data_IF_516723968542
#
_entry.id   IF_516723968542
#
_cell.length_a   1.000
_cell.length_b   1.000
_cell.length_c   1.000
_cell.angle_alpha   90.00
_cell.angle_beta   90.00
_cell.angle_gamma   90.00
#
_symmetry.space_group_name_H-M   'P 1'
#
loop_
_entity.id
_entity.type
_entity.pdbx_description
1 polymer ?
#
# COMPACT_ATOMS: atom_id res chain seq x y z
N UNK A 1 4.93 -2.78 -26.71
CA UNK A 1 4.86 -2.61 -24.96
C UNK A 1 4.21 -4.27 -24.79
N UNK A 2 4.58 -4.97 -24.05
CA UNK A 2 4.37 -6.26 -23.48
C UNK A 2 3.58 -6.27 -22.52
N UNK A 3 2.91 -7.15 -22.44
CA UNK A 3 1.95 -7.97 -20.61
C UNK A 3 3.47 -8.45 -20.04
N UNK A 4 3.75 -8.04 -18.92
CA UNK A 4 4.88 -8.85 -18.27
C UNK A 4 4.77 -9.35 -17.23
N UNK A 5 3.40 -8.79 -16.39
CA UNK A 5 2.51 -9.38 -15.58
C UNK A 5 1.08 -8.85 -15.18
N UNK A 6 0.43 -9.84 -14.75
CA UNK A 6 -0.89 -9.72 -14.27
C UNK A 6 -1.27 -10.13 -13.05
N UNK A 7 -1.35 -9.54 -11.89
CA UNK A 7 -2.26 -9.11 -10.68
C UNK A 7 -3.46 -9.26 -10.35
N UNK A 8 -3.78 -9.33 -9.30
CA UNK A 8 -5.34 -9.03 -8.70
C UNK A 8 -6.18 -7.68 -9.25
N UNK A 9 -5.13 -6.90 -9.02
CA UNK A 9 -5.56 -5.56 -9.04
C UNK A 9 -4.96 -4.15 -9.85
N UNK A 10 -3.86 -4.72 -10.99
CA UNK A 10 -2.99 -4.57 -11.76
C UNK A 10 -2.55 -4.84 -12.62
N UNK A 11 -2.11 -4.53 -14.07
CA UNK A 11 -1.46 -5.24 -15.27
C UNK A 11 0.39 -3.93 -15.36
N UNK A 12 1.12 -4.98 -15.77
CA UNK A 12 2.17 -4.22 -15.90
C UNK A 12 3.32 -4.35 -17.06
N UNK A 13 3.53 -3.26 -17.83
CA UNK A 13 3.98 -3.71 -19.34
C UNK A 13 5.32 -2.83 -19.75
N UNK A 14 5.55 -3.13 -20.81
CA UNK A 14 7.08 -2.91 -20.74
C UNK A 14 6.52 -1.79 -21.70
N UNK A 15 7.63 -0.72 -21.56
CA UNK A 15 7.25 0.50 -22.09
C UNK A 15 8.16 0.67 -23.46
N UNK A 16 9.29 -0.16 -23.91
CA UNK A 16 9.96 -0.01 -24.58
C UNK A 16 11.63 0.77 -23.95
N UNK A 17 11.06 1.63 -23.10
CA UNK A 17 12.34 2.29 -22.09
C UNK A 17 13.12 1.34 -21.78
N UNK A 18 14.30 1.01 -21.32
CA UNK A 18 15.28 0.89 -20.27
C UNK A 18 14.67 0.93 -19.07
N UNK A 19 14.68 0.03 -17.96
CA UNK A 19 13.75 0.54 -16.44
C UNK A 19 13.05 1.73 -16.53
N UNK A 20 12.02 1.55 -17.14
CA UNK A 20 10.88 2.09 -16.88
C UNK A 20 9.26 0.94 -17.40
N UNK A 21 8.57 1.21 -16.74
CA UNK A 21 7.35 -0.02 -16.88
C UNK A 21 5.89 0.87 -16.28
N UNK A 22 5.06 0.42 -17.57
CA UNK A 22 3.94 1.10 -17.55
C UNK A 22 3.14 0.10 -16.25
N UNK A 23 2.09 0.68 -15.48
CA UNK A 23 1.12 0.15 -14.48
C UNK A 23 0.16 0.56 -15.06
N UNK A 24 -1.37 -0.45 -15.37
CA UNK A 24 -2.46 -0.14 -15.28
C UNK A 24 -3.43 -0.89 -14.36
N UNK A 25 -4.33 0.30 -13.68
CA UNK A 25 -5.06 -0.46 -12.80
C UNK A 25 -6.54 -0.81 -13.21
N UNK A 26 -6.72 -1.84 -12.21
CA UNK A 26 -8.00 -2.68 -12.33
C UNK A 26 -9.08 -2.27 -11.68
N UNK A 27 -10.20 -2.89 -12.46
CA UNK A 27 -11.94 -2.40 -11.45
C UNK A 27 -11.94 -3.45 -10.32
N UNK A 28 -10.82 -4.63 -10.60
CA UNK A 28 -11.34 -5.71 -9.78
C UNK A 28 -10.79 -5.16 -8.32
N UNK A 29 -12.04 -5.58 -7.19
CA UNK A 29 -11.36 -5.71 -5.84
C UNK A 29 -11.62 -7.09 -5.16
N UNK A 30 -10.49 -7.61 -4.34
CA UNK A 30 -10.43 -8.74 -3.79
C UNK A 30 -10.30 -8.53 -2.26
N UNK A 31 -11.26 -9.53 -1.44
CA UNK A 31 -11.22 -9.23 -0.13
C UNK A 31 -11.25 -11.03 0.55
N UNK A 32 -10.68 -11.25 1.89
CA UNK A 32 -10.40 -12.24 2.35
C UNK A 32 -9.78 -13.36 1.86
N UNK A 33 -8.75 -12.76 1.45
CA UNK A 33 -7.71 -13.73 0.29
C UNK A 33 -8.33 -14.05 -1.08
N UNK A 34 -8.86 -13.75 -1.61
CA UNK A 34 -9.70 -13.75 -2.40
C UNK A 34 -11.40 -14.25 -2.41
N UNK A 35 -11.33 -14.98 -1.35
CA UNK A 35 -13.08 -15.57 -1.57
C UNK A 35 -14.35 -14.52 -1.72
N UNK A 36 -13.57 -13.00 -1.66
CA UNK A 36 -15.03 -12.34 -2.01
C UNK A 36 -14.26 -11.75 -3.35
N UNK A 37 -14.69 -11.76 -4.59
CA UNK A 37 -14.32 -10.68 -5.52
C UNK A 37 -15.34 -10.32 -6.49
N UNK A 38 -15.17 -8.63 -6.89
CA UNK A 38 -16.26 -8.37 -7.33
C UNK A 38 -15.58 -7.55 -8.38
N UNK A 39 -16.50 -6.93 -9.66
CA UNK A 39 -15.70 -5.85 -10.55
C UNK A 39 -16.24 -4.77 -10.77
N UNK A 40 -15.18 -3.55 -9.66
CA UNK A 40 -16.89 -2.31 -9.67
C UNK A 40 -15.94 -1.23 -10.27
N UNK A 41 -16.59 -0.79 -11.25
CA UNK A 41 -16.36 0.22 -12.14
C UNK A 41 -15.76 1.69 -11.53
N UNK A 42 -14.53 2.13 -12.17
CA UNK A 42 -13.80 3.55 -11.50
C UNK A 42 -12.98 3.25 -10.33
N UNK A 43 -13.07 1.89 -9.81
CA UNK A 43 -12.21 1.62 -8.95
C UNK A 43 -10.84 1.74 -9.05
N UNK A 44 -10.27 1.44 -10.17
CA UNK A 44 -8.94 1.57 -11.20
C UNK A 44 -8.41 2.76 -10.75
N UNK A 45 -9.28 3.35 -11.89
CA UNK A 45 -8.99 4.99 -11.70
C UNK A 45 -9.07 6.08 -10.96
N UNK A 46 -9.64 5.24 -9.32
CA UNK A 46 -9.32 5.64 -8.55
C UNK A 46 -8.52 5.68 -7.43
N UNK A 47 -7.94 4.49 -7.28
CA UNK A 47 -6.66 4.13 -7.10
C UNK A 47 -5.41 4.38 -7.59
N UNK A 48 -5.45 4.32 -8.87
CA UNK A 48 -4.43 5.52 -9.84
C UNK A 48 -4.35 6.43 -9.56
N UNK A 49 -5.56 7.70 -9.23
CA UNK A 49 -5.46 8.74 -8.98
C UNK A 49 -4.70 9.23 -7.78
N UNK A 50 -5.14 8.17 -6.74
CA UNK A 50 -5.30 8.41 -5.40
C UNK A 50 -3.53 7.93 -4.91
N UNK A 51 -2.81 7.07 -5.54
CA UNK A 51 -1.74 6.45 -5.48
C UNK A 51 -0.87 7.39 -5.68
N UNK A 52 -1.33 8.12 -6.93
CA UNK A 52 -0.42 8.81 -7.84
C UNK A 52 0.28 10.52 -7.01
N UNK A 53 -1.08 10.72 -6.29
CA UNK A 53 -0.86 11.72 -5.41
C UNK A 53 -0.14 11.75 -4.11
N UNK A 54 -0.60 10.73 -3.49
CA UNK A 54 0.39 10.14 -2.46
C UNK A 54 1.73 10.26 -2.70
N UNK A 55 2.38 9.42 -3.86
CA UNK A 55 3.47 9.57 -4.17
C UNK A 55 4.14 10.45 -4.76
N UNK A 56 3.62 11.62 -4.81
CA UNK A 56 4.34 13.05 -5.27
C UNK A 56 4.09 13.39 -4.07
N UNK A 57 3.15 13.42 -3.14
CA UNK A 57 3.07 14.10 -1.73
C UNK A 57 4.32 13.35 -0.99
N UNK A 58 4.67 12.21 -1.15
CA UNK A 58 5.68 11.33 -0.51
C UNK A 58 7.08 12.00 -0.82
N UNK A 59 7.44 12.46 -2.61
CA UNK A 59 8.37 12.68 -3.01
C UNK A 59 8.92 14.27 -2.69
N UNK A 60 7.87 15.00 -2.38
CA UNK A 60 8.17 16.42 -2.19
C UNK A 60 8.42 16.32 -0.79
N UNK A 61 7.91 15.42 0.58
CA UNK A 61 8.30 15.25 1.36
C UNK A 61 9.88 13.96 1.83
N UNK A 62 10.62 14.00 0.60
CA UNK A 62 11.96 13.07 0.56
C UNK A 62 12.17 11.81 0.40
N UNK A 63 11.25 10.98 0.49
CA UNK A 63 10.73 9.82 0.34
C UNK A 63 11.00 9.63 -1.02
N UNK A 64 11.90 8.13 -1.47
CA UNK A 64 12.16 7.85 -2.72
C UNK A 64 11.42 6.74 -3.23
N UNK A 65 10.61 6.35 -4.23
CA UNK A 65 9.35 5.32 -4.73
C UNK A 65 9.94 5.15 -6.16
N UNK A 66 9.80 4.55 -6.28
CA UNK A 66 9.68 4.00 -8.43
C UNK A 66 8.57 4.73 -9.05
N UNK A 67 7.52 5.31 -8.09
CA UNK A 67 6.98 6.44 -8.72
C UNK A 67 7.82 6.90 -9.95
N UNK A 68 7.49 7.24 -11.07
CA UNK A 68 7.75 8.60 -11.88
C UNK A 68 6.71 10.11 -12.35
N UNK A 69 5.48 9.03 -12.70
CA UNK A 69 4.20 10.00 -13.32
C UNK A 69 2.81 8.97 -13.57
N UNK A 70 1.99 9.95 -13.77
CA UNK A 70 1.07 9.54 -13.75
C UNK A 70 0.43 10.22 -15.21
N UNK A 71 0.17 8.83 -16.22
CA UNK A 71 -0.07 8.82 -17.48
C UNK A 71 -1.02 9.26 -17.92
N UNK A 72 -2.47 8.80 -17.28
CA UNK A 72 -3.63 8.56 -17.59
C UNK A 72 -4.43 8.57 -16.46
N UNK A 73 -6.14 8.54 -16.46
CA UNK A 73 -7.07 8.38 -15.30
C UNK A 73 -6.16 6.77 -14.87
N UNK A 74 -6.17 5.91 -15.32
CA UNK A 74 -5.91 4.41 -14.74
C UNK A 74 -4.79 4.08 -14.79
N UNK A 75 -3.79 4.56 -15.51
CA UNK A 75 -2.40 4.50 -15.58
C UNK A 75 -0.75 5.57 -15.35
N UNK A 76 0.35 4.32 -14.63
CA UNK A 76 1.29 5.27 -14.13
C UNK A 76 2.11 4.59 -14.85
N UNK A 77 3.63 5.52 -14.77
CA UNK A 77 4.95 4.66 -15.30
C UNK A 77 5.87 4.89 -13.78
N UNK A 78 6.05 3.71 -13.87
CA UNK A 78 6.80 3.68 -12.88
C UNK A 78 8.20 3.09 -12.90
N UNK A 79 9.85 3.31 -12.01
CA UNK A 79 11.21 2.74 -11.96
C UNK A 79 10.67 0.90 -12.18
N UNK A 80 11.21 0.15 -12.67
CA UNK A 80 11.04 -1.33 -12.59
C UNK A 80 11.95 -1.34 -11.59
N UNK A 81 11.63 -2.52 -10.71
CA UNK A 81 12.37 -2.96 -9.35
C UNK A 81 12.17 -4.77 -9.36
N UNK A 82 12.85 -4.91 -8.88
CA UNK A 82 12.63 -6.77 -8.64
C UNK A 82 12.42 -6.68 -7.21
N UNK A 83 10.97 -6.96 -7.00
CA UNK A 83 9.96 -6.98 -5.77
C UNK A 83 10.56 -7.80 -4.61
N UNK A 84 11.14 -7.30 -3.37
CA UNK A 84 10.89 -8.08 -1.98
C UNK A 84 9.85 -8.99 -2.01
N UNK A 85 10.09 -10.33 -1.78
CA UNK A 85 9.05 -10.81 -1.53
C UNK A 85 8.61 -10.85 0.10
N UNK A 86 8.66 -9.60 0.46
CA UNK A 86 7.87 -9.01 1.78
C UNK A 86 6.83 -7.77 1.35
N UNK A 87 5.62 -8.12 2.16
CA UNK A 87 4.90 -6.67 2.62
C UNK A 87 5.16 -6.50 3.96
N UNK A 88 5.74 -5.03 4.20
CA UNK A 88 5.89 -4.58 5.56
C UNK A 88 4.44 -4.06 5.31
N UNK A 89 3.98 -4.16 6.83
CA UNK A 89 3.11 -3.77 7.29
C UNK A 89 3.36 -2.76 8.52
N UNK A 90 2.65 -1.54 8.82
CA UNK A 90 3.23 -0.57 9.62
C UNK A 90 2.43 -0.46 10.56
N UNK A 91 1.75 -0.31 11.95
CA UNK A 91 0.73 0.01 12.52
C UNK A 91 0.64 1.18 13.48
N UNK A 92 -0.43 2.14 13.50
CA UNK A 92 -0.15 2.85 14.24
C UNK A 92 -1.35 2.81 15.63
N UNK A 93 -2.55 2.10 15.26
CA UNK A 93 -3.60 1.63 15.98
C UNK A 93 -3.91 0.00 16.03
N UNK A 94 -4.76 -0.28 16.67
CA UNK A 94 -5.02 -2.08 16.45
C UNK A 94 -5.99 -1.81 15.11
N UNK A 95 -6.14 -3.01 14.76
CA UNK A 95 -7.19 -2.68 13.98
C UNK A 95 -6.82 -4.35 13.14
N UNK A 96 -8.06 -5.17 12.30
CA UNK A 96 -7.49 -6.53 10.95
C UNK A 96 -7.51 -7.59 12.20
N UNK A 97 -5.90 -7.89 11.91
CA UNK A 97 -5.60 -9.30 12.05
C UNK A 97 -4.66 -9.09 13.44
N UNK A 98 -4.36 -8.01 13.93
CA UNK A 98 -3.42 -7.57 15.17
C UNK A 98 -4.43 -8.06 16.65
N UNK A 99 -5.36 -7.82 16.33
CA UNK A 99 -6.25 -7.75 17.49
C UNK A 99 -7.35 -9.27 17.73
N UNK A 100 -7.22 -9.94 16.42
CA UNK A 100 -6.80 -11.36 16.55
C UNK A 100 -5.81 -12.57 16.85
N UNK A 101 -4.55 -11.93 16.50
CA UNK A 101 -3.42 -12.23 17.12
C UNK A 101 -2.85 -12.17 18.15
N UNK A 102 -2.58 -11.00 18.91
CA UNK A 102 -2.46 -10.24 20.01
C UNK A 102 -3.29 -10.10 20.94
N UNK A 103 -4.45 -9.81 20.82
CA UNK A 103 -5.52 -9.89 22.29
C UNK A 103 -5.92 -8.48 22.15
N UNK A 104 -5.30 -7.39 21.31
CA UNK A 104 -5.60 -5.89 21.43
C UNK A 104 -7.24 -5.33 21.13
N UNK A 105 -7.66 -4.68 21.45
CA UNK A 105 -8.69 -3.69 21.27
C UNK A 105 -8.75 -2.86 20.27
N UNK A 106 -9.75 -2.87 19.13
CA UNK A 106 -10.03 -2.21 18.33
C UNK A 106 -9.79 -0.83 18.94
N UNK A 107 -8.80 -0.31 18.14
CA UNK A 107 -8.52 1.40 18.16
C UNK A 107 -7.62 1.72 18.93
N UNK A 108 -7.18 0.64 19.73
CA UNK A 108 -5.89 0.80 20.65
C UNK A 108 -4.31 1.54 20.32
N UNK A 109 -4.26 2.89 20.52
CA UNK A 109 -3.14 3.30 19.69
C UNK A 109 -2.10 3.14 20.16
N UNK A 110 -1.06 2.78 19.90
CA UNK A 110 0.98 2.36 19.90
C UNK A 110 1.34 3.40 20.24
N UNK A 111 2.24 3.66 21.27
CA UNK A 111 3.31 4.11 21.69
C UNK A 111 3.96 4.52 20.61
N UNK A 112 4.97 3.92 19.81
CA UNK A 112 5.62 3.82 18.87
C UNK A 112 4.90 2.72 17.87
N UNK A 113 4.88 3.54 16.14
CA UNK A 113 4.58 2.37 15.43
C UNK A 113 5.37 1.08 14.88
N UNK A 114 4.41 0.23 15.24
CA UNK A 114 4.82 -1.58 15.36
C UNK A 114 5.18 -1.54 13.63
N UNK A 115 6.12 -2.16 13.24
CA UNK A 115 6.39 -2.89 11.89
C UNK A 115 6.23 -3.99 11.82
N UNK A 116 5.85 -4.64 10.82
CA UNK A 116 5.78 -6.30 11.31
C UNK A 116 6.07 -6.64 9.30
N UNK A 117 6.00 -7.68 8.86
CA UNK A 117 6.64 -8.42 8.10
C UNK A 117 5.89 -9.81 7.20
N UNK A 118 5.58 -10.01 6.42
CA UNK A 118 4.56 -10.66 6.10
C UNK A 118 5.24 -11.28 4.33
N UNK A 119 5.35 -12.75 4.58
CA UNK A 119 5.83 -13.30 3.46
C UNK A 119 4.72 -13.31 2.32
N UNK A 120 5.50 -12.63 0.86
CA UNK A 120 4.05 -12.21 -0.20
C UNK A 120 4.15 -13.61 -1.05
N UNK A 121 3.38 -13.98 -0.52
CA UNK A 121 3.14 -15.41 -1.46
C UNK A 121 1.50 -16.23 -1.06
N UNK A 122 0.96 -15.75 -2.08
CA UNK A 122 -0.72 -15.72 -2.20
C UNK A 122 -0.73 -17.55 -2.24
N UNK A 123 -0.14 -18.60 -2.12
CA UNK A 123 -0.13 -20.07 -2.40
C UNK A 123 -0.26 -20.08 -0.31
N UNK A 124 0.34 -19.52 0.63
CA UNK A 124 0.73 -19.76 1.85
C UNK A 124 -0.58 -18.58 2.51
N UNK A 125 -0.57 -17.81 1.59
CA UNK A 125 -2.04 -16.56 2.07
C UNK A 125 -1.11 -15.59 3.12
N UNK A 126 -0.08 -15.11 2.60
CA UNK A 126 0.78 -14.21 2.55
C UNK A 126 0.94 -14.42 4.54
N UNK A 127 1.55 -15.18 5.13
CA UNK A 127 1.58 -15.03 6.60
C UNK A 127 2.46 -14.06 7.23
N UNK A 128 2.41 -14.25 7.98
CA UNK A 128 3.33 -13.15 8.86
C UNK A 128 4.33 -13.95 9.45
N UNK A 129 5.92 -13.30 9.23
CA UNK A 129 6.89 -13.96 9.48
C UNK A 129 8.01 -13.00 10.35
N UNK A 130 8.75 -13.79 11.04
CA UNK A 130 10.27 -13.18 11.99
C UNK A 130 11.46 -12.89 10.28
N UNK A 131 11.94 -11.70 11.43
CA UNK A 131 13.53 -11.17 11.06
C UNK A 131 14.62 -12.92 10.66
N UNK A 132 14.20 -14.07 11.45
CA UNK A 132 14.97 -14.75 11.03
C UNK A 132 14.64 -16.06 10.73
N UNK A 133 12.83 -16.03 10.10
CA UNK A 133 12.21 -16.56 8.98
C UNK A 133 12.96 -15.76 7.30
N UNK A 134 12.83 -14.61 7.52
CA UNK A 134 13.39 -13.38 6.14
C UNK A 134 14.44 -14.31 5.75
N UNK A 135 15.80 -14.69 6.64
CA UNK A 135 17.28 -14.79 6.57
C UNK A 135 17.12 -16.23 5.97
N UNK A 136 16.32 -17.37 6.88
CA UNK A 136 15.81 -18.76 6.53
C UNK A 136 15.89 -18.89 4.68
N UNK A 137 14.38 -18.23 4.64
CA UNK A 137 14.14 -18.31 2.91
C UNK A 137 14.79 -17.48 2.08
N UNK A 138 15.47 -16.67 2.63
CA UNK A 138 17.05 -15.65 1.42
C UNK A 138 16.31 -14.60 1.06
N UNK A 139 15.20 -14.27 1.48
CA UNK A 139 14.41 -13.10 0.99
C UNK A 139 15.04 -11.66 0.96
N UNK A 140 15.80 -11.39 2.12
CA UNK A 140 16.27 -10.19 2.37
C UNK A 140 17.52 -10.53 3.39
N UNK A 141 18.69 -9.42 3.11
CA UNK A 141 19.67 -9.56 3.86
C UNK A 141 20.33 -8.46 5.51
N UNK A 142 20.63 -8.78 6.10
CA UNK A 142 20.28 -7.57 7.51
C UNK A 142 19.94 -6.51 7.39
N UNK A 143 20.95 -6.08 6.35
CA UNK A 143 21.39 -4.96 5.89
C UNK A 143 20.02 -4.35 5.40
N UNK A 144 19.34 -4.72 4.56
CA UNK A 144 18.19 -4.27 3.94
C UNK A 144 16.96 -4.50 4.79
N UNK A 145 16.67 -5.66 5.86
CA UNK A 145 15.61 -5.30 6.61
C UNK A 145 15.59 -4.36 7.96
N UNK A 146 16.86 -4.11 7.99
CA UNK A 146 16.90 -2.82 8.67
C UNK A 146 16.26 -1.47 8.00
N UNK A 147 17.02 -1.36 6.44
CA UNK A 147 16.81 -0.52 5.53
C UNK A 147 15.60 -0.53 5.33
N UNK A 148 14.72 -1.81 5.30
CA UNK A 148 12.93 -1.69 5.19
C UNK A 148 12.09 -1.12 6.38
N UNK A 149 12.88 -1.36 7.48
CA UNK A 149 12.00 -1.22 8.88
C UNK A 149 12.31 0.38 8.88
N UNK A 150 13.40 1.02 8.92
CA UNK A 150 13.78 2.45 8.81
C UNK A 150 12.82 3.09 7.72
N UNK A 151 12.98 2.48 6.52
CA UNK A 151 11.98 3.70 5.48
C UNK A 151 10.90 3.52 5.86
N UNK A 152 10.29 2.37 6.06
CA UNK A 152 8.46 2.10 6.57
C UNK A 152 8.13 2.93 7.71
N UNK A 153 8.96 3.58 8.48
CA UNK A 153 9.07 4.65 9.95
C UNK A 153 9.05 5.81 9.10
N UNK A 154 9.97 6.35 8.13
CA UNK A 154 10.05 7.47 7.42
C UNK A 154 8.45 7.05 6.52
N UNK A 155 7.99 6.92 6.01
CA UNK A 155 6.56 6.93 4.97
C UNK A 155 5.98 6.91 5.86
N UNK A 156 5.55 6.32 7.10
CA UNK A 156 4.80 6.52 8.06
C UNK A 156 4.48 7.72 8.27
N UNK A 157 5.87 8.24 9.00
CA UNK A 157 5.76 10.01 9.53
C UNK A 157 4.92 10.95 8.38
N UNK A 158 5.39 10.83 7.08
CA UNK A 158 4.62 11.49 6.25
C UNK A 158 3.54 11.44 6.11
N UNK A 159 2.95 10.09 5.78
CA UNK A 159 1.50 9.90 5.70
C UNK A 159 0.69 10.02 7.11
N UNK A 160 1.48 10.10 8.32
CA UNK A 160 0.25 10.61 9.47
C UNK A 160 0.03 12.10 9.36
N UNK A 161 1.12 12.76 8.94
CA UNK A 161 1.57 14.13 8.19
C UNK A 161 0.35 14.38 7.88
N UNK A 162 0.18 13.79 6.37
CA UNK A 162 -0.92 13.95 5.36
C UNK A 162 -2.30 13.48 5.87
N UNK A 163 -2.44 12.71 6.40
CA UNK A 163 -3.54 12.48 7.41
C UNK A 163 -4.27 13.48 7.99
N UNK A 164 -3.67 14.04 8.92
CA UNK A 164 -4.03 14.81 9.70
C UNK A 164 -3.89 15.94 9.03
N UNK A 165 -3.74 16.86 7.53
CA UNK A 165 -4.06 17.63 7.40
C UNK A 165 -5.42 17.22 6.86
N UNK A 166 -5.84 16.51 6.48
CA UNK A 166 -7.54 15.76 5.89
C UNK A 166 -7.97 15.63 7.10
N UNK A 167 -7.29 15.99 8.44
CA UNK A 167 -8.65 15.46 9.55
C UNK A 167 -8.94 13.73 9.42
N UNK A 168 -7.98 13.39 9.42
CA UNK A 168 -7.99 11.78 8.97
C UNK A 168 -6.86 11.32 10.20
N UNK A 169 -6.78 9.82 10.64
CA UNK A 169 -6.21 8.84 10.48
C UNK A 169 -6.06 8.02 10.75
N UNK A 170 -4.42 7.89 10.65
CA UNK A 170 -4.08 6.72 9.67
C UNK A 170 -3.73 5.84 10.89
N UNK A 171 -4.80 4.72 10.45
CA UNK A 171 -5.04 3.36 11.38
C UNK A 171 -3.35 2.48 10.96
N UNK A 172 -3.18 1.79 9.82
CA UNK A 172 -2.30 0.72 9.61
C UNK A 172 -2.39 1.32 8.06
N UNK A 173 -1.10 0.56 7.51
CA UNK A 173 -1.07 0.39 5.84
C UNK A 173 0.15 -0.56 5.74
N UNK A 174 -0.19 -1.27 4.63
CA UNK A 174 0.83 -1.80 3.96
C UNK A 174 1.81 -1.21 2.62
N UNK A 175 2.51 -1.71 2.98
CA UNK A 175 3.68 -1.12 1.56
C UNK A 175 4.59 -2.57 1.02
N UNK A 176 5.28 -2.34 -0.22
CA UNK A 176 5.96 -3.01 -0.93
C UNK A 176 7.61 -2.42 -0.73
N UNK A 177 8.64 -3.27 -1.00
CA UNK A 177 9.77 -2.27 -1.61
C UNK A 177 10.24 -3.06 -2.49
N UNK A 178 10.73 -2.65 -3.41
CA UNK A 178 11.79 -3.46 -4.53
C UNK A 178 13.89 -2.72 -4.67
N UNK A 179 14.09 -3.76 -5.01
CA UNK A 179 15.60 -3.36 -5.36
C UNK A 179 16.05 -2.79 -6.92
N UNK A 180 16.29 -1.87 -7.36
CA UNK A 180 16.74 -1.17 -8.39
C UNK A 180 17.63 -2.18 -9.11
N UNK A 181 18.49 -1.55 -10.48
CA UNK A 181 19.30 -2.97 -10.75
C UNK A 181 20.76 -2.40 -10.14
N UNK A 182 21.21 -0.93 -9.77
CA UNK A 182 22.05 -0.44 -9.19
C UNK A 182 22.16 -0.94 -7.51
N UNK A 183 21.02 -1.57 -7.16
CA UNK A 183 20.97 -1.88 -5.79
C UNK A 183 20.63 -1.12 -4.51
N UNK A 184 19.41 0.12 -5.32
CA UNK A 184 19.08 0.72 -3.97
C UNK A 184 17.58 0.12 -3.57
N UNK A 185 16.91 0.43 -2.67
CA UNK A 185 15.70 0.03 -2.30
C UNK A 185 14.64 1.21 -2.32
N UNK A 186 13.98 0.96 -3.41
CA UNK A 186 13.07 1.82 -3.38
C UNK A 186 11.39 1.38 -2.97
N UNK A 187 10.59 2.47 -2.31
CA UNK A 187 9.06 2.17 -2.02
C UNK A 187 8.16 1.70 -3.58
N UNK A 188 7.64 0.74 -3.46
CA UNK A 188 7.39 0.41 -4.51
C UNK A 188 5.61 0.14 -4.53
N UNK A 189 5.14 -0.38 -5.55
CA UNK A 189 3.29 -1.07 -5.60
C UNK A 189 2.53 -0.11 -5.43
N UNK A 190 1.70 0.01 -4.11
CA UNK A 190 0.87 0.96 -4.51
C UNK A 190 0.95 1.83 -2.64
N UNK A 191 -0.18 2.87 -2.89
CA UNK A 191 -0.41 3.26 -1.41
C UNK A 191 -1.87 3.68 -1.74
N UNK A 192 -2.80 3.19 -0.98
CA UNK A 192 -3.97 3.86 -1.59
C UNK A 192 -5.50 3.40 -0.13
N UNK A 193 -6.13 3.85 -0.38
CA UNK A 193 -7.22 2.94 0.22
C UNK A 193 -7.81 1.19 0.34
N UNK A 194 -6.79 0.79 -0.50
CA UNK A 194 -6.83 -0.96 -0.27
C UNK A 194 -5.58 -1.33 0.06
N UNK A 195 -5.03 -0.64 0.94
CA UNK A 195 -3.33 -1.12 0.94
C UNK A 195 -3.64 -0.50 2.67
N UNK A 196 -4.36 0.63 3.13
CA UNK A 196 -4.38 1.25 3.72
C UNK A 196 -5.73 1.23 5.17
N UNK A 197 -5.54 1.43 6.46
CA UNK A 197 -6.56 1.50 6.80
C UNK A 197 -6.41 3.16 7.29
N UNK A 198 -7.71 3.95 7.35
CA UNK A 198 -8.16 5.37 7.06
C UNK A 198 -9.54 5.90 8.18
N UNK A 199 -9.05 5.81 9.38
CA UNK A 199 -10.22 6.71 9.93
C UNK A 199 -10.69 8.36 9.73
N UNK A 200 -11.99 8.30 10.38
CA UNK A 200 -12.07 9.98 10.38
C UNK A 200 -11.65 10.50 12.45
N UNK A 201 -11.38 11.28 12.27
CA UNK A 201 -11.29 11.64 13.78
C UNK A 201 -11.94 12.43 14.20
N UNK A 202 -13.23 12.53 13.78
CA UNK A 202 -14.36 13.07 14.45
C UNK A 202 -16.02 12.23 14.21
N UNK A 203 -15.90 10.93 13.55
CA UNK A 203 -16.71 10.29 13.33
C UNK A 203 -16.15 8.89 13.01
N UNK A 204 -17.57 7.91 13.12
CA UNK A 204 -17.06 6.22 12.61
C UNK A 204 -16.59 6.41 11.27
N UNK A 205 -16.62 6.82 10.58
CA UNK A 205 -16.64 6.69 9.24
C UNK A 205 -14.96 6.55 9.09
N UNK A 206 -15.21 4.81 8.08
CA UNK A 206 -13.91 4.48 7.50
C UNK A 206 -13.43 5.07 5.60
N UNK A 207 -12.77 5.82 5.49
CA UNK A 207 -12.12 5.98 4.07
C UNK A 207 -11.54 5.00 3.31
N UNK A 208 -11.03 3.40 3.65
CA UNK A 208 -10.68 2.48 3.39
C UNK A 208 -11.37 1.39 2.98
N UNK A 209 -10.95 0.34 2.65
CA UNK A 209 -11.31 -0.82 2.19
C UNK A 209 -12.27 -1.47 3.10
N UNK A 210 -11.90 -1.46 4.06
CA UNK A 210 -12.51 -2.20 5.25
C UNK A 210 -14.66 -1.77 4.96
N UNK A 211 -14.90 -1.05 4.45
CA UNK A 211 -16.55 -0.46 3.90
C UNK A 211 -16.70 -1.61 3.19
N UNK A 212 -16.36 -2.21 2.18
CA UNK A 212 -16.42 -2.99 0.97
C UNK A 212 -16.30 -4.55 2.19
N UNK A 213 -14.72 -5.05 2.66
CA UNK A 213 -14.69 -6.05 3.83
C UNK A 213 -16.20 -6.26 4.48
N UNK A 214 -16.50 -5.60 4.99
CA UNK A 214 -17.74 -5.43 6.21
C UNK A 214 -19.27 -5.00 5.46
N UNK A 215 -18.95 -4.90 4.11
CA UNK A 215 -20.03 -4.41 3.53
C UNK A 215 -21.07 -3.58 4.04
N UNK A 216 -20.33 -2.21 4.57
CA UNK A 216 -20.72 -0.83 4.99
C UNK A 216 -21.13 0.43 4.07
N UNK A 217 -20.74 -0.13 3.00
CA UNK A 217 -20.75 1.12 1.88
C UNK A 217 -20.66 1.03 0.82
N UNK A 218 -21.07 1.78 -0.06
CA UNK A 218 -20.09 2.15 -1.48
C UNK A 218 -17.96 2.17 -0.93
N UNK A 219 -17.62 1.41 -1.83
CA UNK A 219 -16.43 1.63 -1.85
C UNK A 219 -16.04 3.12 -2.85
N UNK A 220 -16.53 3.00 -4.00
CA UNK A 220 -16.55 4.06 -4.77
C UNK A 220 -16.55 5.53 -4.69
N UNK A 221 -17.76 5.89 -3.89
CA UNK A 221 -18.13 6.63 -2.54
C UNK A 221 -17.06 7.28 -2.22
N UNK A 222 -16.67 6.16 -1.12
CA UNK A 222 -15.55 7.15 -0.24
C UNK A 222 -14.10 6.70 -0.54
N UNK A 223 -14.04 6.23 -1.60
CA UNK A 223 -12.80 6.89 -2.17
C UNK A 223 -12.47 7.99 -2.90
N UNK A 224 -13.61 7.89 -4.23
CA UNK A 224 -14.08 9.40 -4.16
C UNK A 224 -14.21 10.36 -3.48
N UNK A 225 -14.49 10.12 -1.89
CA UNK A 225 -14.48 11.25 -1.40
C UNK A 225 -12.67 11.65 -0.18
N UNK A 226 -12.31 10.21 -0.48
CA UNK A 226 -10.66 10.06 0.11
C UNK A 226 -10.16 11.54 -0.75
N UNK A 227 -10.30 10.74 -2.29
CA UNK A 227 -9.40 11.73 -3.72
C UNK A 227 -9.97 13.20 -3.33
N UNK A 228 -11.18 13.35 -2.85
CA UNK A 228 -11.57 14.71 -3.26
C UNK A 228 -11.23 15.67 -1.87
N UNK A 229 -10.77 15.41 -0.62
CA UNK A 229 -10.02 15.25 0.50
C UNK A 229 -8.36 15.64 0.31
N UNK A 230 -7.81 14.75 -0.60
CA UNK A 230 -6.58 14.61 -1.29
C UNK A 230 -6.21 16.02 -2.25
N UNK A 231 -7.02 16.35 -2.68
CA UNK A 231 -7.32 17.61 -3.99
C UNK A 231 -7.26 18.64 -3.57
N UNK A 232 -7.82 18.33 -1.88
CA UNK A 232 -8.35 20.09 -1.16
C UNK A 232 -6.96 20.89 -0.57
N UNK A 233 -5.87 20.11 -0.88
CA UNK A 233 -4.19 20.67 0.17
C UNK A 233 -3.60 21.30 -1.06
#
# INVERSE_FOLDING_TARGET
MSLLYEGKAKRIFSTGKNDVLRVEYKDEVTAGNGAKKDLIDGKGRLNNQITSRIFNYLKENGVKSHFIEQISETEQLVQSVEIIPLEVVVRNIAAGSITKRLGFDKGHEFDEPLVEFFYKNDDLNDPLITEDHIKLLHLAEDNEINTLKEAAKEVNAVLVQLMNEMNLRLVDFKIEFGRTNDGQILLADEISPDTCRIWDKDSDTNFDKDVYREDRGSIIETYQTFLNKLEAL
#
